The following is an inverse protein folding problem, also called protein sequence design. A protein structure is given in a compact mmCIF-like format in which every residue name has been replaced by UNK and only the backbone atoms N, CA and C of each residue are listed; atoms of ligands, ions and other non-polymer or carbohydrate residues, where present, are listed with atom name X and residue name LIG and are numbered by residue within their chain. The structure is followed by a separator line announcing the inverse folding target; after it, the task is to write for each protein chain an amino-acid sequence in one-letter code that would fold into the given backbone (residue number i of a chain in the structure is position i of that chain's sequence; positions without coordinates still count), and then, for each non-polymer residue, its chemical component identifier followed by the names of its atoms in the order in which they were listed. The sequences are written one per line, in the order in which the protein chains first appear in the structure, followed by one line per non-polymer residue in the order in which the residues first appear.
data_IF_138800610672
#
_entry.id   IF_138800610672
#
_cell.length_a   1.000
_cell.length_b   1.000
_cell.length_c   1.000
_cell.angle_alpha   90.00
_cell.angle_beta   90.00
_cell.angle_gamma   90.00
#
_symmetry.space_group_name_H-M   'P 1'
#
loop_
_entity.id
_entity.type
_entity.pdbx_description
1 polymer ?
#
# COMPACT_ATOMS: atom_id res chain seq x y z
N UNK A 1 -83.60 20.14 -12.52
CA UNK A 1 -81.78 19.29 -13.15
C UNK A 1 -81.44 20.35 -11.90
N UNK A 2 -80.00 19.65 -11.29
CA UNK A 2 -79.07 20.51 -10.39
C UNK A 2 -79.10 21.13 -9.60
N UNK A 3 -79.87 21.08 -8.20
CA UNK A 3 -79.91 21.34 -6.73
C UNK A 3 -78.65 20.22 -5.97
N UNK A 4 -78.28 20.49 -5.15
CA UNK A 4 -77.12 19.42 -4.50
C UNK A 4 -75.60 19.12 -5.08
N UNK A 5 -74.73 20.50 -5.58
CA UNK A 5 -73.48 19.58 -5.30
C UNK A 5 -72.66 20.25 -4.89
N UNK A 6 -72.38 21.46 -4.13
CA UNK A 6 -71.61 22.72 -3.36
C UNK A 6 -71.33 22.16 -2.08
N UNK A 7 -71.51 21.59 -1.52
CA UNK A 7 -70.85 20.72 -0.35
C UNK A 7 -70.48 19.26 0.02
N UNK A 8 -69.68 19.53 -0.74
CA UNK A 8 -68.53 17.97 -1.03
C UNK A 8 -67.19 18.36 -1.42
N UNK A 9 -66.64 20.00 -1.40
CA UNK A 9 -65.48 19.90 -1.67
C UNK A 9 -64.63 20.53 -0.27
N UNK A 10 -65.35 20.46 1.35
CA UNK A 10 -64.79 20.43 2.32
C UNK A 10 -64.32 19.95 3.23
N UNK A 11 -64.90 18.33 2.88
CA UNK A 11 -64.86 17.78 4.01
C UNK A 11 -63.67 16.33 3.07
N UNK A 12 -63.27 16.35 2.02
CA UNK A 12 -62.10 15.71 1.53
C UNK A 12 -60.60 16.14 1.56
N UNK A 13 -60.09 17.24 2.29
CA UNK A 13 -59.03 17.96 2.42
C UNK A 13 -58.85 17.56 4.04
N UNK A 14 -59.18 16.97 5.00
CA UNK A 14 -58.95 16.93 6.18
C UNK A 14 -58.82 15.60 6.76
N UNK A 15 -58.70 14.13 6.04
CA UNK A 15 -58.75 12.79 6.83
C UNK A 15 -57.65 12.21 5.23
N UNK A 16 -56.66 12.28 5.72
CA UNK A 16 -55.00 11.44 5.27
C UNK A 16 -54.07 11.62 5.45
N UNK A 17 -53.56 12.71 6.65
CA UNK A 17 -52.54 12.84 7.30
C UNK A 17 -51.91 11.46 7.52
N UNK A 18 -51.57 10.78 6.39
CA UNK A 18 -51.04 9.25 6.74
C UNK A 18 -49.72 9.82 6.71
N UNK A 19 -48.83 9.83 7.53
CA UNK A 19 -47.70 10.04 7.70
C UNK A 19 -46.96 8.78 6.99
N UNK A 20 -46.58 8.61 5.93
CA UNK A 20 -46.09 7.78 5.22
C UNK A 20 -44.61 8.97 5.45
N UNK A 21 -44.14 8.31 6.55
CA UNK A 21 -42.75 8.12 6.76
C UNK A 21 -42.08 6.75 5.50
N UNK A 22 -41.91 7.39 4.50
CA UNK A 22 -41.35 6.48 3.02
C UNK A 22 -39.65 7.13 3.89
N UNK A 23 -39.46 6.29 4.51
CA UNK A 23 -38.30 6.45 4.60
C UNK A 23 -37.98 6.18 2.83
N UNK A 24 -37.67 7.21 2.42
CA UNK A 24 -36.90 7.52 1.12
C UNK A 24 -35.64 6.70 1.00
N UNK A 25 -35.50 5.28 0.93
CA UNK A 25 -34.48 4.34 0.19
C UNK A 25 -34.20 5.52 -0.58
N UNK A 26 -32.95 5.91 -0.31
CA UNK A 26 -31.85 6.81 -1.43
C UNK A 26 -31.28 5.01 -2.05
N UNK A 27 -31.95 5.13 -3.35
CA UNK A 27 -31.40 3.96 -3.66
C UNK A 27 -29.92 4.58 -4.46
N UNK A 28 -28.69 3.93 -3.62
CA UNK A 28 -27.55 4.37 -4.15
C UNK A 28 -27.00 4.85 -5.45
N UNK A 29 -26.75 5.89 -5.64
CA UNK A 29 -26.17 6.84 -6.39
C UNK A 29 -24.50 6.09 -5.81
N UNK A 30 -24.26 5.56 -4.90
CA UNK A 30 -23.28 5.98 -3.99
C UNK A 30 -22.11 5.98 -3.95
N UNK A 31 -21.56 4.98 -4.88
CA UNK A 31 -19.73 5.00 -5.10
C UNK A 31 -19.67 5.91 -6.26
N UNK A 32 -19.28 7.38 -6.25
CA UNK A 32 -19.21 8.07 -7.68
C UNK A 32 -18.24 7.78 -7.96
N UNK A 33 -17.87 7.19 -9.15
CA UNK A 33 -16.95 7.23 -10.36
C UNK A 33 -15.72 5.75 -10.05
N UNK A 34 -15.64 5.30 -8.39
CA UNK A 34 -14.84 4.38 -8.46
C UNK A 34 -15.12 3.00 -8.13
N UNK A 35 -15.40 2.14 -9.31
CA UNK A 35 -15.03 0.42 -9.38
C UNK A 35 -13.68 0.26 -9.05
N UNK A 36 -13.14 -0.05 -7.02
CA UNK A 36 -11.84 -0.56 -7.16
C UNK A 36 -12.79 -2.31 -6.99
N UNK A 37 -12.54 -2.94 -8.15
CA UNK A 37 -12.89 -4.04 -8.35
C UNK A 37 -12.64 -4.97 -7.43
N UNK A 38 -14.06 -5.82 -6.76
CA UNK A 38 -14.28 -6.64 -5.75
C UNK A 38 -14.16 -6.01 -4.23
N UNK A 39 -14.26 -4.48 -4.06
CA UNK A 39 -14.57 -3.73 -3.05
C UNK A 39 -16.24 -3.55 -2.61
N UNK A 40 -16.80 -3.69 -1.46
CA UNK A 40 -17.78 -3.34 -1.49
C UNK A 40 -17.74 -1.57 -0.76
N UNK A 41 -18.32 -0.91 -1.63
CA UNK A 41 -18.49 0.17 -0.49
C UNK A 41 -19.22 1.42 -0.30
N UNK A 42 -19.27 1.86 0.91
CA UNK A 42 -20.37 2.53 1.69
C UNK A 42 -19.83 3.90 2.01
N UNK A 43 -21.28 5.06 2.28
CA UNK A 43 -20.46 6.23 2.51
C UNK A 43 -20.45 6.42 4.24
N UNK A 44 -19.36 6.54 4.42
CA UNK A 44 -18.98 6.45 6.12
C UNK A 44 -18.93 7.73 6.22
N UNK A 45 -18.57 7.49 8.04
CA UNK A 45 -18.28 9.23 8.61
C UNK A 45 -17.63 8.88 9.20
N UNK A 46 -16.21 9.99 9.77
CA UNK A 46 -15.62 10.58 10.32
C UNK A 46 -15.54 11.54 11.21
N UNK A 47 -15.33 11.65 12.53
CA UNK A 47 -15.28 12.75 12.82
C UNK A 47 -14.23 13.25 14.03
N UNK A 48 -13.62 14.27 14.04
CA UNK A 48 -12.78 14.89 14.58
C UNK A 48 -13.22 14.77 16.48
N UNK A 49 -12.55 14.47 17.36
CA UNK A 49 -12.68 14.99 18.85
C UNK A 49 -12.02 16.08 19.22
N UNK A 50 -12.56 17.06 19.53
CA UNK A 50 -12.27 18.30 19.75
C UNK A 50 -10.84 18.34 20.61
N UNK A 51 -9.75 19.27 19.70
CA UNK A 51 -8.53 19.38 20.30
C UNK A 51 -8.66 19.87 21.60
N UNK A 52 -7.95 19.12 22.50
CA UNK A 52 -7.88 19.61 23.94
C UNK A 52 -6.60 20.29 23.56
N UNK A 53 -7.11 21.84 24.03
CA UNK A 53 -6.13 22.87 24.22
C UNK A 53 -4.82 22.91 25.17
N UNK A 54 -4.57 21.63 25.35
CA UNK A 54 -3.21 21.41 26.32
C UNK A 54 -2.64 20.19 26.32
N UNK A 55 -1.78 20.37 25.04
CA UNK A 55 -0.12 19.57 25.42
C UNK A 55 0.41 19.99 23.99
N UNK A 56 1.67 20.10 23.74
CA UNK A 56 2.57 20.41 22.81
C UNK A 56 2.90 19.70 21.82
N UNK A 57 1.67 18.19 22.17
CA UNK A 57 2.07 17.08 21.28
C UNK A 57 1.15 16.96 20.01
N UNK A 58 1.29 16.85 19.19
CA UNK A 58 0.60 17.27 17.63
C UNK A 58 -0.26 15.96 17.33
N UNK A 59 -1.06 15.26 19.00
CA UNK A 59 -2.02 14.55 18.28
C UNK A 59 -3.40 14.88 18.10
N UNK A 60 -3.86 14.35 16.89
CA UNK A 60 -5.14 14.40 16.47
C UNK A 60 -5.84 13.18 17.02
N UNK A 61 -7.44 13.05 16.91
CA UNK A 61 -7.84 11.79 17.76
C UNK A 61 -9.06 11.96 16.60
N UNK A 62 -9.68 10.86 16.02
CA UNK A 62 -10.76 10.66 14.82
C UNK A 62 -11.30 9.26 15.47
N UNK A 63 -12.62 9.47 14.88
CA UNK A 63 -13.76 8.53 15.21
C UNK A 63 -14.14 7.86 13.46
N UNK A 64 -14.11 7.16 12.80
CA UNK A 64 -14.53 6.52 12.23
C UNK A 64 -16.21 5.23 12.09
N UNK A 65 -16.70 5.99 11.50
CA UNK A 65 -17.92 5.35 11.50
C UNK A 65 -18.25 4.66 10.00
N UNK A 66 -18.23 3.31 9.74
CA UNK A 66 -18.44 2.58 8.65
C UNK A 66 -18.82 1.01 8.88
N UNK A 67 -19.75 0.50 7.98
CA UNK A 67 -20.30 -0.58 7.74
C UNK A 67 -20.85 -1.57 9.28
N UNK A 68 -21.46 -0.55 9.80
CA UNK A 68 -21.85 -0.64 11.34
C UNK A 68 -20.99 -0.68 12.22
N UNK A 69 -19.76 -0.46 11.70
CA UNK A 69 -18.33 -0.21 13.34
C UNK A 69 -17.90 0.96 13.40
N UNK A 70 -17.64 1.23 14.63
CA UNK A 70 -16.83 2.19 14.94
C UNK A 70 -15.25 1.97 15.23
N UNK A 71 -14.47 2.92 14.66
CA UNK A 71 -13.16 2.64 14.81
C UNK A 71 -12.73 4.23 15.52
N UNK A 72 -11.94 3.97 17.10
CA UNK A 72 -11.56 4.89 17.37
C UNK A 72 -9.73 4.99 16.48
N UNK A 73 -9.08 6.09 16.44
CA UNK A 73 -7.98 6.64 16.02
C UNK A 73 -7.02 7.36 16.79
N UNK A 74 -6.16 7.25 17.37
CA UNK A 74 -4.94 7.93 17.88
C UNK A 74 -4.01 8.17 16.87
N UNK A 75 -4.20 9.60 16.05
CA UNK A 75 -3.45 9.44 15.23
C UNK A 75 -2.45 10.41 15.73
N UNK A 76 -0.55 10.31 15.32
CA UNK A 76 0.40 10.98 15.32
C UNK A 76 0.53 11.32 14.01
N UNK A 77 1.10 12.46 14.33
CA UNK A 77 1.68 12.94 12.52
C UNK A 77 3.48 12.17 12.64
N UNK A 78 3.51 11.92 11.54
CA UNK A 78 4.80 11.10 10.69
C UNK A 78 5.83 12.11 10.99
N UNK A 79 7.14 11.18 11.89
CA UNK A 79 7.93 12.38 12.35
C UNK A 79 9.03 11.87 10.61
N UNK A 80 9.52 12.95 10.28
CA UNK A 80 10.62 12.62 9.01
C UNK A 80 9.87 12.23 7.95
N UNK A 81 10.72 12.92 6.64
CA UNK A 81 10.31 12.80 5.53
C UNK A 81 9.97 11.20 4.62
N UNK A 82 9.25 10.86 4.71
CA UNK A 82 8.88 9.76 3.87
C UNK A 82 9.25 9.84 2.05
N UNK A 83 8.55 10.54 1.30
CA UNK A 83 9.13 11.67 0.18
C UNK A 83 9.44 12.74 0.36
N UNK A 84 10.04 12.97 -0.78
CA UNK A 84 9.94 15.04 -0.86
C UNK A 84 9.61 15.22 -2.22
N UNK A 85 9.42 16.52 -1.96
CA UNK A 85 8.92 17.33 -3.58
C UNK A 85 9.57 16.84 -4.56
N UNK A 86 11.00 16.24 -4.53
CA UNK A 86 11.85 16.42 -5.41
C UNK A 86 11.74 14.59 -5.86
N UNK A 87 10.93 13.74 -5.27
CA UNK A 87 11.10 12.32 -5.37
C UNK A 87 10.21 12.25 -6.96
N UNK A 88 11.13 11.57 -7.90
CA UNK A 88 10.77 11.33 -8.74
C UNK A 88 9.70 10.23 -9.17
N UNK A 89 8.69 10.48 -10.29
CA UNK A 89 7.64 9.82 -10.87
C UNK A 89 8.04 9.33 -11.69
N UNK A 90 8.74 8.21 -12.69
CA UNK A 90 8.86 7.96 -13.75
C UNK A 90 7.54 7.33 -14.42
N UNK A 91 7.21 8.25 -15.24
CA UNK A 91 5.57 7.87 -16.18
C UNK A 91 6.42 6.86 -17.27
N UNK A 92 6.52 5.66 -17.40
CA UNK A 92 6.99 4.63 -18.75
C UNK A 92 5.98 4.79 -19.84
N UNK A 93 6.55 5.28 -20.81
CA UNK A 93 5.57 4.66 -22.42
C UNK A 93 6.75 3.67 -23.29
N UNK A 94 5.55 2.58 -23.67
CA UNK A 94 6.32 2.07 -24.52
C UNK A 94 5.85 2.18 -26.14
N UNK A 95 6.74 2.54 -26.84
CA UNK A 95 6.23 2.83 -28.27
C UNK A 95 6.94 1.62 -29.14
N UNK A 96 6.14 1.43 -30.46
CA UNK A 96 6.34 0.65 -31.32
C UNK A 96 7.75 0.96 -31.63
N UNK A 97 8.62 0.02 -31.07
CA UNK A 97 10.33 -0.15 -31.27
C UNK A 97 10.77 -0.72 -30.15
N UNK A 98 10.48 -0.70 -29.24
CA UNK A 98 11.34 -0.58 -27.65
C UNK A 98 11.81 0.72 -27.41
N UNK A 99 11.39 1.60 -27.81
CA UNK A 99 12.03 2.92 -26.88
C UNK A 99 11.28 2.95 -25.96
N UNK A 100 11.83 3.03 -24.56
CA UNK A 100 10.77 4.09 -23.15
C UNK A 100 11.18 5.48 -23.63
N UNK A 101 9.94 5.88 -23.26
CA UNK A 101 10.30 7.53 -22.70
C UNK A 101 9.71 7.55 -21.33
N UNK A 102 9.93 8.51 -21.38
CA UNK A 102 10.05 9.05 -19.74
C UNK A 102 9.79 10.69 -20.01
N UNK A 103 8.17 10.90 -19.39
CA UNK A 103 8.37 12.22 -19.33
C UNK A 103 8.85 13.47 -17.89
N UNK A 104 9.72 13.97 -18.67
CA UNK A 104 10.81 14.69 -17.52
C UNK A 104 10.25 15.72 -16.50
N UNK A 105 9.44 15.71 -15.95
CA UNK A 105 8.70 17.11 -15.01
C UNK A 105 7.78 16.39 -14.39
N UNK A 106 8.02 15.10 -13.86
CA UNK A 106 7.14 14.80 -12.99
C UNK A 106 7.48 13.95 -11.29
N UNK A 107 7.21 14.95 -9.89
CA UNK A 107 7.83 14.75 -9.12
C UNK A 107 6.78 14.81 -8.26
N UNK A 108 6.74 14.46 -6.99
CA UNK A 108 5.77 14.53 -5.82
C UNK A 108 5.16 15.78 -5.47
N UNK A 109 5.77 16.67 -5.97
CA UNK A 109 5.40 18.21 -5.53
C UNK A 109 4.74 18.50 -5.66
N UNK A 110 3.16 18.28 -5.91
CA UNK A 110 1.86 18.65 -5.40
C UNK A 110 1.27 17.82 -4.32
N UNK A 111 2.28 16.69 -4.04
CA UNK A 111 2.23 16.42 -2.64
C UNK A 111 2.68 16.62 -1.51
N UNK A 112 3.83 17.99 -1.80
CA UNK A 112 4.67 18.58 -1.15
C UNK A 112 4.18 19.04 -0.04
N UNK A 113 3.01 19.70 0.29
CA UNK A 113 2.26 20.07 1.30
C UNK A 113 1.28 18.84 2.45
N UNK A 114 1.55 17.71 1.98
CA UNK A 114 0.73 16.90 2.14
C UNK A 114 1.04 16.35 3.78
N UNK A 115 0.63 16.22 5.14
CA UNK A 115 0.79 15.99 6.35
C UNK A 115 0.42 14.33 6.43
N UNK A 116 1.21 13.34 6.59
CA UNK A 116 0.53 12.05 7.20
C UNK A 116 0.47 11.84 8.65
N UNK A 117 -0.43 11.39 9.01
CA UNK A 117 -0.87 10.99 10.28
C UNK A 117 -1.10 9.47 10.67
N UNK A 118 -0.45 8.95 11.57
CA UNK A 118 -0.83 7.09 12.00
C UNK A 118 -1.39 6.77 12.89
N UNK A 119 -1.73 5.87 12.99
CA UNK A 119 -2.28 5.45 14.09
C UNK A 119 -1.75 3.45 14.19
N UNK A 120 -0.74 3.33 15.00
CA UNK A 120 0.37 2.32 14.78
C UNK A 120 -0.47 0.68 15.48
N UNK A 121 -1.30 1.19 16.71
CA UNK A 121 -2.85 0.12 17.02
C UNK A 121 -3.41 -0.45 16.08
N UNK A 122 -3.66 0.57 15.39
CA UNK A 122 -4.71 0.31 14.08
C UNK A 122 -4.76 0.06 12.72
N UNK A 123 -2.84 0.03 12.71
CA UNK A 123 -1.85 -0.01 11.27
C UNK A 123 -2.95 1.36 10.46
N UNK A 124 -3.11 2.05 10.82
CA UNK A 124 -3.56 3.38 9.83
C UNK A 124 -3.13 4.23 9.68
N UNK A 125 -2.67 4.77 8.74
CA UNK A 125 -1.96 6.18 7.45
C UNK A 125 -3.34 6.79 7.29
N UNK A 126 -3.77 7.95 7.63
CA UNK A 126 -3.76 9.03 6.61
C UNK A 126 -3.50 10.24 6.71
N UNK A 127 -3.83 11.11 5.80
CA UNK A 127 -3.47 12.33 5.06
C UNK A 127 -4.00 13.40 5.16
N UNK A 128 -3.96 14.65 6.29
CA UNK A 128 -4.34 15.65 5.82
C UNK A 128 -4.14 17.06 5.53
N UNK A 129 -5.10 17.37 4.67
CA UNK A 129 -4.85 18.75 3.99
C UNK A 129 -5.74 19.83 4.81
N UNK A 130 -5.28 21.23 4.49
CA UNK A 130 -6.05 22.69 4.93
C UNK A 130 -7.03 22.69 4.05
N UNK A 131 -8.59 22.92 4.48
CA UNK A 131 -9.43 23.18 3.15
C UNK A 131 -8.82 25.08 2.75
N UNK A 132 -9.19 25.67 1.85
CA UNK A 132 -8.89 27.45 1.53
C UNK A 132 -10.02 27.92 3.01
N UNK A 133 -10.72 27.79 3.41
CA UNK A 133 -11.41 27.82 4.47
C UNK A 133 -10.37 28.59 5.99
N UNK A 134 -9.32 27.07 5.74
CA UNK A 134 -8.22 26.88 7.22
C UNK A 134 -8.45 25.97 8.23
N UNK A 135 -9.64 25.22 7.60
CA UNK A 135 -10.11 24.05 8.14
C UNK A 135 -9.41 22.73 7.76
N UNK A 136 -8.55 22.03 8.55
CA UNK A 136 -7.75 20.69 8.58
C UNK A 136 -9.14 19.57 7.95
N UNK A 137 -8.82 18.31 7.12
CA UNK A 137 -9.97 17.33 7.04
C UNK A 137 -8.98 16.15 6.40
N UNK A 138 -8.97 14.68 6.86
CA UNK A 138 -8.74 14.28 6.24
C UNK A 138 -8.73 14.05 4.24
N UNK A 139 -7.93 13.84 4.07
CA UNK A 139 -8.06 13.60 2.65
C UNK A 139 -8.72 12.23 2.40
N UNK A 140 -7.34 11.44 2.39
CA UNK A 140 -7.85 10.01 2.26
C UNK A 140 -7.33 9.04 3.32
N UNK A 141 -7.37 7.89 3.78
CA UNK A 141 -6.77 7.19 4.21
C UNK A 141 -6.98 5.64 4.41
N UNK A 142 -6.10 4.74 5.31
CA UNK A 142 -6.42 3.38 4.90
C UNK A 142 -6.24 2.93 6.51
N UNK A 143 -6.74 1.94 7.08
CA UNK A 143 -7.15 1.37 8.27
C UNK A 143 -6.59 -0.13 8.18
N UNK A 144 -5.43 -0.50 8.40
CA UNK A 144 -5.43 -2.17 8.45
C UNK A 144 -5.63 -2.73 9.11
N UNK A 145 -6.37 -2.46 10.13
CA UNK A 145 -6.77 -3.62 11.36
C UNK A 145 -8.35 -3.42 10.78
N UNK A 146 -8.85 -2.88 10.05
CA UNK A 146 -10.31 -2.98 9.51
C UNK A 146 -10.35 -3.21 7.70
N UNK A 147 -9.23 -3.20 7.11
CA UNK A 147 -9.21 -3.51 5.89
C UNK A 147 -10.19 -2.10 5.10
N UNK A 148 -10.04 -0.81 5.83
CA UNK A 148 -10.79 0.37 5.28
C UNK A 148 -9.91 1.30 4.41
N UNK A 149 -9.94 2.02 3.22
CA UNK A 149 -10.13 2.57 2.42
C UNK A 149 -11.02 3.66 2.73
N UNK A 150 -10.49 4.68 2.85
CA UNK A 150 -11.66 6.07 2.45
C UNK A 150 -11.20 7.20 1.60
N UNK A 151 -11.91 8.12 0.94
CA UNK A 151 -11.28 9.08 0.48
C UNK A 151 -12.56 10.20 0.97
N UNK A 152 -12.03 11.32 0.88
CA UNK A 152 -13.20 12.24 1.01
C UNK A 152 -13.89 12.56 0.04
N UNK A 153 -15.05 12.90 0.19
CA UNK A 153 -16.69 13.06 -1.11
C UNK A 153 -16.50 14.45 -1.40
N UNK A 154 -16.05 14.61 -2.38
CA UNK A 154 -16.47 16.12 -3.09
C UNK A 154 -17.91 16.66 -3.01
N UNK A 155 -18.94 15.50 -3.34
CA UNK A 155 -20.26 16.04 -3.54
C UNK A 155 -20.42 16.73 -2.23
N UNK A 156 -19.90 16.56 -1.21
CA UNK A 156 -20.10 17.58 -0.09
C UNK A 156 -20.13 19.29 0.00
N UNK A 157 -19.32 19.28 -0.64
CA UNK A 157 -19.71 20.83 -0.74
C UNK A 157 -21.26 21.40 -1.78
N UNK A 158 -21.53 20.82 -2.68
CA UNK A 158 -23.05 21.08 -3.04
C UNK A 158 -24.12 20.91 -2.00
N UNK A 159 -24.14 19.80 -0.93
CA UNK A 159 -25.13 19.47 -0.11
C UNK A 159 -25.04 20.40 1.10
N UNK A 160 -23.93 20.84 1.42
CA UNK A 160 -24.34 21.37 2.53
C UNK A 160 -24.24 22.77 1.96
N UNK A 161 -24.37 22.99 0.78
CA UNK A 161 -24.98 24.51 0.42
C UNK A 161 -26.44 24.58 0.41
N UNK A 162 -27.18 23.87 0.43
CA UNK A 162 -28.77 23.74 0.21
C UNK A 162 -29.43 22.76 1.81
N UNK A 163 -28.56 22.10 2.83
CA UNK A 163 -29.22 21.19 3.81
C UNK A 163 -28.22 21.54 5.03
N UNK A 164 -28.58 22.60 6.43
CA UNK A 164 -28.54 22.81 7.35
C UNK A 164 -27.04 22.88 7.69
N UNK A 165 -26.93 24.08 8.49
CA UNK A 165 -25.36 24.67 9.38
C UNK A 165 -25.44 23.40 9.99
N UNK A 166 -25.10 21.63 10.06
CA UNK A 166 -25.34 21.00 10.99
C UNK A 166 -24.29 21.36 12.00
N UNK A 167 -24.22 21.62 13.13
CA UNK A 167 -23.35 22.10 14.22
C UNK A 167 -22.38 21.07 14.69
N UNK A 168 -22.24 20.07 14.02
CA UNK A 168 -21.93 18.78 14.17
C UNK A 168 -20.26 18.57 13.32
N UNK A 169 -18.95 18.61 14.07
CA UNK A 169 -18.12 18.71 13.03
C UNK A 169 -17.93 17.13 12.45
N UNK A 170 -18.21 17.13 11.31
CA UNK A 170 -18.53 15.57 11.17
C UNK A 170 -18.11 15.29 9.48
N UNK A 171 -17.83 15.23 8.85
CA UNK A 171 -17.07 14.68 7.79
C UNK A 171 -17.72 13.42 6.61
N UNK A 172 -18.10 13.29 5.76
CA UNK A 172 -18.43 12.44 5.25
C UNK A 172 -17.34 11.87 4.16
N UNK A 173 -17.47 10.65 4.12
CA UNK A 173 -16.33 9.90 3.10
C UNK A 173 -17.00 8.46 2.36
N UNK A 174 -16.56 8.38 1.12
CA UNK A 174 -16.54 7.29 0.34
C UNK A 174 -15.68 5.82 1.28
N UNK A 175 -16.22 5.00 1.75
CA UNK A 175 -15.53 4.17 2.56
C UNK A 175 -15.30 3.12 1.56
N UNK A 176 -14.59 2.22 1.22
CA UNK A 176 -14.16 1.25 0.60
C UNK A 176 -13.54 0.03 1.24
N UNK A 177 -14.25 -1.28 2.02
CA UNK A 177 -13.92 -2.41 2.57
C UNK A 177 -13.57 -3.81 1.18
N UNK A 178 -12.50 -3.85 1.09
CA UNK A 178 -12.24 -5.19 0.93
C UNK A 178 -11.90 -5.93 1.92
N UNK A 179 -12.95 -6.90 1.34
CA UNK A 179 -12.91 -8.41 2.14
C UNK A 179 -11.90 -9.17 2.40
N UNK A 180 -10.83 -10.04 2.67
CA UNK A 180 -10.13 -10.56 2.43
C UNK A 180 -10.70 -12.00 2.34
N UNK A 181 -10.97 -12.66 1.18
CA UNK A 181 -11.75 -13.88 1.35
C UNK A 181 -11.00 -14.73 1.69
N UNK A 182 -11.76 -15.25 3.08
CA UNK A 182 -10.91 -16.64 3.90
C UNK A 182 -10.73 -17.42 3.51
N UNK A 183 -9.25 -17.64 3.39
CA UNK A 183 -8.31 -18.32 2.85
C UNK A 183 -7.45 -18.54 3.64
N UNK A 184 -6.83 -19.36 4.12
CA UNK A 184 -5.58 -19.61 4.45
C UNK A 184 -4.36 -19.41 3.44
N UNK A 185 -3.48 -18.79 3.38
CA UNK A 185 -2.38 -18.46 2.32
C UNK A 185 -1.39 -18.90 2.73
N UNK A 186 -1.11 -20.40 2.21
CA UNK A 186 0.12 -21.04 2.01
C UNK A 186 1.53 -19.69 1.34
N UNK A 187 2.29 -19.67 1.98
CA UNK A 187 3.96 -19.05 0.94
C UNK A 187 4.87 -20.54 0.61
N UNK A 188 4.47 -20.47 -0.53
CA UNK A 188 5.34 -22.22 -1.03
C UNK A 188 6.63 -21.37 -1.13
N UNK A 189 7.84 -22.22 -1.20
CA UNK A 189 9.21 -21.65 -1.41
C UNK A 189 10.03 -20.96 -2.04
N UNK A 190 10.85 -19.69 -1.41
CA UNK A 190 12.02 -19.54 -2.15
C UNK A 190 12.33 -19.65 -3.02
N UNK A 191 12.50 -18.45 -3.95
CA UNK A 191 13.98 -18.89 -4.63
C UNK A 191 14.89 -18.61 -3.79
N UNK A 192 15.32 -19.92 -3.40
CA UNK A 192 16.77 -19.76 -2.91
C UNK A 192 17.66 -18.62 -3.98
N UNK A 193 18.59 -17.74 -3.78
CA UNK A 193 19.43 -16.69 -4.97
C UNK A 193 20.51 -17.99 -5.12
N UNK A 194 21.05 -18.39 -6.10
CA UNK A 194 22.17 -19.71 -6.26
C UNK A 194 23.23 -19.29 -6.39
N UNK A 195 23.30 -17.75 -5.85
CA UNK A 195 24.26 -17.37 -5.79
C UNK A 195 24.78 -17.06 -4.49
N UNK A 196 23.59 -17.41 -3.07
CA UNK A 196 24.33 -17.29 -2.12
C UNK A 196 24.92 -18.52 -1.48
N UNK A 197 25.99 -18.57 -2.51
CA UNK A 197 27.36 -19.47 -1.91
C UNK A 197 28.10 -18.50 -1.26
N UNK A 198 27.91 -17.90 0.19
CA UNK A 198 28.33 -17.41 1.26
C UNK A 198 28.43 -17.69 2.48
N UNK A 199 28.57 -19.48 2.48
CA UNK A 199 29.63 -20.06 3.61
C UNK A 199 30.87 -19.53 3.55
N UNK A 200 31.90 -18.38 3.56
CA UNK A 200 32.90 -18.53 4.48
C UNK A 200 32.68 -17.00 4.62
N UNK A 201 32.53 -16.93 6.18
CA UNK A 201 32.86 -15.40 6.76
C UNK A 201 34.29 -15.33 6.68
N UNK A 202 34.54 -13.63 6.28
CA UNK A 202 35.08 -13.01 7.56
C UNK A 202 33.99 -12.25 8.11
N UNK A 203 33.97 -11.95 8.99
CA UNK A 203 33.41 -10.94 10.08
C UNK A 203 34.40 -9.85 10.28
N UNK A 204 34.24 -8.75 9.38
CA UNK A 204 34.66 -7.86 9.41
C UNK A 204 33.95 -7.00 10.85
N UNK A 205 34.72 -6.59 12.32
CA UNK A 205 33.69 -6.56 13.01
C UNK A 205 33.39 -5.18 12.53
N UNK A 206 32.14 -4.94 12.05
CA UNK A 206 31.55 -3.51 11.14
C UNK A 206 30.74 -3.22 12.52
N UNK A 207 30.66 -2.44 13.00
CA UNK A 207 29.60 -1.33 13.93
C UNK A 207 28.58 -1.21 13.40
N UNK A 208 27.41 -2.43 13.52
CA UNK A 208 25.84 -1.58 12.76
C UNK A 208 25.56 -0.71 13.45
N UNK A 209 24.91 0.55 12.26
CA UNK A 209 24.48 1.68 12.67
C UNK A 209 23.07 1.43 13.78
N UNK A 210 22.55 2.31 14.71
CA UNK A 210 21.31 2.08 14.81
C UNK A 210 20.38 2.46 14.44
N UNK A 211 20.33 3.60 13.42
CA UNK A 211 19.38 4.03 12.38
C UNK A 211 19.51 3.24 10.38
N UNK A 212 18.95 2.58 10.33
CA UNK A 212 19.51 2.56 8.49
C UNK A 212 18.22 3.11 7.82
N UNK A 213 18.17 3.73 7.13
CA UNK A 213 17.15 4.54 6.16
C UNK A 213 17.58 4.09 4.48
N UNK A 214 16.70 2.71 4.08
CA UNK A 214 16.29 1.97 3.17
C UNK A 214 15.42 3.02 1.95
N UNK A 215 16.21 3.18 1.41
CA UNK A 215 15.42 4.28 0.21
C UNK A 215 14.84 3.27 -1.10
N UNK A 216 12.86 3.28 -0.94
CA UNK A 216 12.83 2.18 -2.06
C UNK A 216 12.25 2.65 -3.27
N UNK A 217 12.58 2.16 -4.59
CA UNK A 217 11.95 2.36 -5.65
C UNK A 217 10.53 1.52 -6.02
N UNK A 218 10.21 2.25 -6.02
CA UNK A 218 8.52 1.45 -5.96
C UNK A 218 8.00 1.37 -7.53
N UNK A 219 7.46 0.23 -8.26
CA UNK A 219 6.87 -0.06 -9.44
C UNK A 219 5.18 -0.65 -9.49
N UNK A 220 4.89 0.23 -9.88
CA UNK A 220 3.44 0.25 -10.39
C UNK A 220 3.07 -0.97 -10.92
N UNK A 221 1.97 -1.93 -11.22
CA UNK A 221 1.64 -2.47 -12.16
C UNK A 221 0.73 -1.92 -13.25
N UNK A 222 0.75 -2.31 -14.74
CA UNK A 222 -0.30 -1.75 -15.49
C UNK A 222 -2.00 -1.65 -15.31
N UNK A 223 -2.18 -2.84 -14.54
CA UNK A 223 -3.47 -3.39 -14.39
C UNK A 223 -4.24 -2.10 -12.97
N UNK A 224 -3.06 -2.39 -12.20
CA UNK A 224 -3.33 -1.52 -10.68
C UNK A 224 -3.28 0.31 -10.96
N UNK A 225 -2.56 0.56 -11.66
CA UNK A 225 -3.04 2.43 -12.32
C UNK A 225 -4.12 2.04 -13.04
N UNK A 226 -4.72 1.09 -13.86
CA UNK A 226 -5.95 1.44 -14.76
C UNK A 226 -7.28 1.55 -13.37
N UNK A 227 -7.15 0.35 -12.55
CA UNK A 227 -8.16 0.49 -11.68
C UNK A 227 -8.26 1.28 -10.75
N UNK A 228 -7.03 1.94 -10.16
CA UNK A 228 -6.77 3.09 -8.93
C UNK A 228 -7.06 4.29 -9.46
N UNK A 229 -6.77 4.40 -10.82
CA UNK A 229 -6.28 5.69 -11.63
C UNK A 229 -5.12 6.72 -11.31
N UNK A 230 -4.67 7.46 -12.10
CA UNK A 230 -3.27 7.92 -12.09
C UNK A 230 -3.41 8.88 -11.13
N UNK A 231 -4.32 9.50 -10.62
CA UNK A 231 -4.83 10.65 -9.64
C UNK A 231 -4.87 10.26 -8.37
N UNK A 232 -5.27 8.64 -8.06
CA UNK A 232 -5.56 8.50 -6.91
C UNK A 232 -3.74 7.69 -6.52
N UNK A 233 -3.11 6.93 -7.32
CA UNK A 233 -2.43 5.60 -7.26
C UNK A 233 -1.22 6.17 -6.37
N UNK A 234 -0.85 7.39 -6.85
CA UNK A 234 0.61 8.04 -5.96
C UNK A 234 0.16 8.30 -4.31
N UNK A 235 -0.93 8.68 -3.68
CA UNK A 235 -1.43 8.83 -2.55
C UNK A 235 -1.41 7.37 -1.91
N UNK A 236 -2.15 6.30 -2.79
CA UNK A 236 -2.47 4.78 -2.60
C UNK A 236 -0.73 4.37 -2.34
N UNK A 237 0.18 4.79 -3.03
CA UNK A 237 1.45 4.01 -2.78
C UNK A 237 1.59 4.30 -1.52
N UNK A 238 1.64 6.20 -1.53
CA UNK A 238 2.23 6.69 -0.05
C UNK A 238 1.76 6.06 1.53
N UNK A 239 0.32 5.22 0.90
CA UNK A 239 -0.17 4.99 2.55
C UNK A 239 0.08 3.50 2.81
N UNK A 240 0.11 3.01 1.46
CA UNK A 240 0.81 1.33 1.65
C UNK A 240 2.24 1.14 2.52
N UNK A 241 3.00 2.14 1.50
CA UNK A 241 4.90 2.01 2.36
C UNK A 241 4.35 2.90 3.50
N UNK A 242 4.09 3.73 4.04
CA UNK A 242 3.90 3.98 5.02
C UNK A 242 3.83 2.77 5.89
N UNK A 243 2.45 2.11 5.61
CA UNK A 243 2.25 1.37 6.79
C UNK A 243 3.26 0.05 6.46
N UNK A 244 4.08 -0.25 5.61
CA UNK A 244 5.41 -1.10 5.77
C UNK A 244 6.29 -0.75 6.63
N UNK A 245 6.45 0.18 6.56
CA UNK A 245 7.71 1.08 7.47
C UNK A 245 6.75 1.34 8.75
N UNK A 246 5.76 1.45 9.22
CA UNK A 246 5.10 1.19 10.42
C UNK A 246 5.43 -0.14 10.85
N UNK A 247 5.44 -1.22 10.22
CA UNK A 247 6.35 -2.83 10.70
C UNK A 247 7.13 -2.56 11.13
N UNK A 248 8.06 -2.18 10.53
CA UNK A 248 9.62 -2.29 10.47
C UNK A 248 9.77 -1.23 11.67
N UNK A 249 9.42 -0.05 11.97
CA UNK A 249 9.42 0.78 13.15
C UNK A 249 9.22 0.31 14.13
N UNK A 250 8.51 -1.13 14.62
CA UNK A 250 8.55 -2.29 15.47
C UNK A 250 10.09 -2.56 15.89
N UNK A 251 10.55 -2.11 15.58
CA UNK A 251 12.45 -2.58 15.48
C UNK A 251 13.42 -1.73 15.88
N UNK A 252 14.00 -2.18 17.10
CA UNK A 252 14.77 -1.26 17.94
C UNK A 252 16.21 -1.27 17.53
N UNK A 253 16.56 -2.40 16.68
CA UNK A 253 18.35 -2.68 17.11
C UNK A 253 18.07 -3.20 15.89
N UNK A 254 18.91 -2.88 14.79
CA UNK A 254 18.45 -1.43 14.13
C UNK A 254 17.00 -0.75 14.37
N UNK A 255 17.19 0.15 14.65
CA UNK A 255 15.92 0.82 13.83
C UNK A 255 15.96 1.02 12.68
N UNK A 256 15.20 0.98 11.81
CA UNK A 256 14.78 0.63 10.22
C UNK A 256 13.55 2.06 9.48
N UNK A 257 13.73 2.90 8.92
CA UNK A 257 13.27 3.83 8.73
C UNK A 257 12.99 3.86 7.20
N UNK A 258 11.96 3.57 6.24
CA UNK A 258 12.42 3.81 5.12
C UNK A 258 11.52 4.89 4.45
N UNK A 259 12.30 5.42 3.45
CA UNK A 259 11.86 6.37 1.87
C UNK A 259 11.23 6.01 0.80
N UNK A 260 10.57 6.67 0.27
CA UNK A 260 10.35 6.55 -1.07
C UNK A 260 11.11 6.86 -2.23
N UNK A 261 12.13 6.53 -2.68
CA UNK A 261 13.36 6.92 -3.85
C UNK A 261 12.82 7.23 -5.52
N UNK A 262 11.47 6.85 -5.58
CA UNK A 262 10.78 6.99 -6.91
C UNK A 262 9.69 6.32 -6.86
N UNK A 263 8.91 6.86 -7.79
CA UNK A 263 7.84 5.75 -8.51
C UNK A 263 7.85 5.56 -9.49
N UNK A 264 7.77 4.00 -10.20
CA UNK A 264 7.14 3.91 -11.66
C UNK A 264 6.02 3.44 -12.14
N UNK A 265 5.42 4.64 -13.07
CA UNK A 265 4.32 4.47 -13.49
C UNK A 265 3.76 4.04 -14.68
N UNK A 266 3.39 2.64 -15.40
CA UNK A 266 3.33 2.15 -16.58
C UNK A 266 2.37 2.56 -17.33
N UNK A 267 2.64 3.36 -18.04
CA UNK A 267 1.60 4.03 -19.07
C UNK A 267 0.73 3.45 -20.20
N UNK A 268 1.71 2.39 -20.41
CA UNK A 268 1.35 1.13 -21.19
C UNK A 268 1.44 -0.29 -21.06
N UNK A 269 0.23 -1.01 -21.49
CA UNK A 269 0.38 -2.62 -21.13
C UNK A 269 1.78 -3.23 -21.16
N UNK A 270 2.39 -2.76 -21.78
CA UNK A 270 3.86 -3.89 -21.77
C UNK A 270 5.23 -3.06 -21.34
N UNK A 271 4.44 -2.14 -21.05
CA UNK A 271 6.10 -1.05 -20.48
C UNK A 271 6.58 -1.60 -19.21
N UNK A 272 6.16 -3.15 -18.35
CA UNK A 272 6.55 -3.88 -17.71
C UNK A 272 7.12 -5.21 -18.13
N UNK A 273 7.86 -5.20 -19.38
CA UNK A 273 8.42 -6.75 -20.00
C UNK A 273 8.63 -7.43 -19.42
N UNK A 274 9.40 -7.36 -18.20
CA UNK A 274 9.71 -8.45 -17.27
C UNK A 274 8.84 -9.59 -16.90
N UNK A 275 7.32 -8.97 -17.09
CA UNK A 275 6.13 -9.85 -16.71
C UNK A 275 5.89 -10.92 -18.01
N UNK A 276 6.08 -10.19 -18.97
CA UNK A 276 5.66 -11.09 -20.56
C UNK A 276 6.63 -11.75 -20.60
N UNK A 277 7.84 -11.65 -20.52
CA UNK A 277 9.15 -12.74 -20.35
C UNK A 277 8.84 -13.54 -19.20
N UNK A 278 8.53 -13.56 -18.05
CA UNK A 278 8.65 -14.12 -17.35
C UNK A 278 7.14 -14.71 -17.12
N UNK A 279 6.23 -14.85 -18.37
CA UNK A 279 4.85 -16.03 -18.25
C UNK A 279 5.23 -16.86 -19.16
N UNK A 280 4.49 -17.71 -18.66
CA UNK A 280 3.98 -19.12 -19.61
C UNK A 280 2.17 -18.96 -19.55
N UNK A 281 2.32 -20.00 -20.72
CA UNK A 281 1.02 -20.40 -21.43
C UNK A 281 0.25 -21.67 -20.90
N UNK A 282 -0.79 -21.70 -20.24
CA UNK A 282 -1.70 -23.25 -19.89
C UNK A 282 -3.35 -23.01 -20.16
N UNK A 283 -3.91 -23.69 -20.95
CA UNK A 283 -4.56 -23.67 -21.89
C UNK A 283 -4.94 -22.13 -22.34
N UNK A 284 -4.37 -22.14 -23.25
CA UNK A 284 -4.07 -20.34 -24.27
C UNK A 284 -4.32 -19.46 -23.22
N UNK A 285 -4.20 -19.17 -21.74
CA UNK A 285 -4.18 -18.25 -20.97
C UNK A 285 -2.55 -17.75 -20.37
N UNK A 286 -2.49 -16.70 -20.52
CA UNK A 286 -0.92 -16.45 -20.63
C UNK A 286 -1.14 -16.04 -18.57
N UNK A 287 -0.20 -16.74 -18.08
CA UNK A 287 0.16 -16.83 -16.65
C UNK A 287 1.27 -16.36 -16.13
N UNK A 288 1.74 -15.25 -15.34
CA UNK A 288 2.61 -15.15 -14.57
C UNK A 288 3.79 -15.66 -13.80
N UNK A 289 4.63 -16.28 -13.99
CA UNK A 289 5.53 -16.98 -13.21
C UNK A 289 6.22 -15.72 -12.50
N UNK A 290 6.13 -15.42 -10.76
CA UNK A 290 6.93 -14.62 -10.46
C UNK A 290 8.01 -15.34 -10.50
N UNK A 291 8.48 -16.03 -10.08
CA UNK A 291 10.19 -16.30 -9.87
C UNK A 291 10.81 -15.97 -11.35
N UNK A 292 10.21 -16.50 -12.41
CA UNK A 292 11.07 -16.12 -13.62
C UNK A 292 10.44 -14.49 -13.79
N UNK A 293 9.71 -14.09 -13.55
CA UNK A 293 9.35 -12.25 -13.40
C UNK A 293 10.57 -11.62 -13.16
N UNK A 294 10.71 -12.17 -11.73
CA UNK A 294 11.54 -11.44 -10.60
C UNK A 294 13.06 -11.54 -11.20
N UNK A 295 13.87 -12.74 -11.99
CA UNK A 295 14.57 -13.10 -12.90
C UNK A 295 14.91 -11.85 -14.00
N UNK A 296 13.80 -11.61 -14.77
CA UNK A 296 14.14 -10.77 -15.76
C UNK A 296 13.54 -9.29 -15.46
N UNK A 297 13.31 -8.73 -13.73
CA UNK A 297 13.02 -7.53 -13.45
C UNK A 297 14.33 -7.15 -13.29
N UNK A 298 15.27 -7.55 -12.50
CA UNK A 298 16.93 -7.67 -11.99
C UNK A 298 17.91 -7.06 -13.34
N UNK A 299 17.27 -7.87 -14.89
CA UNK A 299 17.95 -7.82 -15.90
C UNK A 299 17.72 -6.36 -16.75
N UNK A 300 16.02 -6.27 -16.54
CA UNK A 300 15.32 -4.95 -17.10
C UNK A 300 15.69 -3.37 -16.12
N UNK A 301 15.95 -3.73 -14.74
CA UNK A 301 16.16 -2.55 -14.08
C UNK A 301 17.74 -2.26 -14.85
N UNK A 302 18.62 -2.70 -15.05
CA UNK A 302 20.51 -2.87 -15.36
C UNK A 302 20.04 -1.62 -16.99
N UNK A 303 18.86 -2.78 -17.74
CA UNK A 303 18.94 -2.14 -18.76
C UNK A 303 18.23 -0.45 -19.20
N UNK A 304 17.89 -0.42 -18.33
CA UNK A 304 17.00 1.01 -18.11
C UNK A 304 17.64 1.79 -16.67
N UNK A 305 19.26 1.69 -16.53
CA UNK A 305 20.05 2.44 -15.42
C UNK A 305 20.17 4.02 -16.31
N UNK A 306 20.12 4.05 -17.49
CA UNK A 306 20.02 5.43 -18.62
C UNK A 306 18.85 6.64 -17.69
N UNK A 307 17.81 5.71 -17.63
CA UNK A 307 16.51 6.12 -17.19
C UNK A 307 16.37 6.31 -15.71
N UNK A 308 16.67 5.53 -14.96
CA UNK A 308 15.99 4.83 -13.68
C UNK A 308 17.74 4.81 -13.14
N UNK A 309 18.38 5.58 -12.69
CA UNK A 309 19.60 5.17 -12.41
C UNK A 309 20.05 4.48 -10.44
N UNK A 310 20.33 3.23 -10.80
CA UNK A 310 20.62 2.18 -10.01
C UNK A 310 21.26 2.56 -8.77
N UNK A 311 21.88 3.58 -8.46
CA UNK A 311 22.13 4.35 -7.48
C UNK A 311 21.48 5.30 -6.86
N UNK A 312 20.24 5.49 -6.99
CA UNK A 312 18.57 6.40 -6.54
C UNK A 312 17.85 5.51 -6.18
N UNK A 313 18.45 4.62 -5.40
CA UNK A 313 17.68 3.39 -4.55
C UNK A 313 18.30 2.37 -4.17
N UNK A 314 18.12 2.05 -3.24
CA UNK A 314 18.60 0.47 -2.15
C UNK A 314 17.83 -0.93 -2.42
N UNK A 315 16.57 -0.62 -2.96
CA UNK A 315 15.56 -1.82 -3.21
C UNK A 315 14.41 -1.28 -4.06
N UNK A 316 14.61 -2.13 -5.09
CA UNK A 316 13.33 -2.16 -5.82
C UNK A 316 12.13 -3.03 -6.06
N UNK A 317 10.89 -2.83 -5.40
CA UNK A 317 9.41 -3.86 -5.56
C UNK A 317 8.78 -3.43 -6.04
N UNK A 318 8.32 -4.31 -7.32
CA UNK A 318 6.89 -3.84 -8.10
C UNK A 318 5.79 -4.82 -7.00
N UNK A 319 5.17 -4.33 -7.43
CA UNK A 319 3.51 -4.22 -6.80
C UNK A 319 2.23 -4.50 -7.74
N UNK A 320 2.29 -5.91 -7.99
CA UNK A 320 0.99 -6.32 -8.70
C UNK A 320 -0.39 -6.59 -8.33
N UNK A 321 -1.41 -5.99 -9.20
CA UNK A 321 -2.81 -6.26 -8.41
C UNK A 321 -3.57 -7.44 -8.71
N UNK A 322 -2.90 -8.53 -9.49
CA UNK A 322 -3.44 -9.29 -10.27
C UNK A 322 -2.66 -10.71 -9.37
N UNK A 323 -3.62 -11.71 -8.72
CA UNK A 323 -2.80 -12.55 -8.13
C UNK A 323 -1.81 -13.84 -9.38
N UNK A 324 -0.57 -13.48 -9.24
CA UNK A 324 0.12 -14.54 -9.99
C UNK A 324 -0.42 -16.14 -9.55
N UNK A 325 -0.64 -16.86 -11.02
CA UNK A 325 -1.18 -18.47 -10.47
C UNK A 325 -0.11 -19.36 -10.20
N UNK A 326 -0.20 -20.57 -9.73
CA UNK A 326 0.64 -21.54 -9.21
C UNK A 326 1.13 -22.25 -10.49
N UNK A 327 2.79 -21.78 -10.11
CA UNK A 327 3.36 -23.31 -11.13
C UNK A 327 3.09 -24.66 -11.04
N UNK A 328 2.20 -25.11 -12.17
CA UNK A 328 1.94 -26.28 -11.83
C UNK A 328 2.87 -27.33 -12.24
N UNK A 329 4.47 -26.77 -12.84
CA UNK A 329 5.65 -27.61 -12.66
C UNK A 329 6.61 -27.54 -11.62
N UNK A 330 5.95 -26.91 -10.09
CA UNK A 330 6.97 -27.38 -9.31
C UNK A 330 5.33 -28.30 -8.17
N UNK A 331 5.72 -29.09 -8.10
CA UNK A 331 4.85 -29.79 -7.72
C UNK A 331 4.13 -29.83 -5.96
N UNK A 332 5.39 -28.87 -5.89
CA UNK A 332 5.05 -28.86 -4.16
C UNK A 332 4.38 -27.58 -3.76
N UNK A 333 4.01 -26.51 -4.68
CA UNK A 333 3.76 -25.10 -4.29
C UNK A 333 2.08 -25.32 -5.57
N UNK A 334 1.24 -25.84 -4.92
CA UNK A 334 -0.39 -25.89 -5.49
C UNK A 334 -0.66 -24.18 -4.81
N UNK A 335 -0.39 -24.04 -4.21
CA UNK A 335 -0.69 -22.25 -4.07
C UNK A 335 -0.12 -20.99 -4.33
N UNK A 336 -1.12 -20.20 -4.64
CA UNK A 336 -0.61 -18.73 -5.33
C UNK A 336 1.00 -18.19 -4.56
N UNK A 337 1.70 -18.11 -5.09
CA UNK A 337 2.57 -17.02 -3.79
C UNK A 337 2.02 -15.28 -4.13
N UNK A 338 2.34 -14.78 -2.87
CA UNK A 338 1.93 -13.47 -2.33
C UNK A 338 3.73 -12.40 -2.96
N UNK A 339 4.51 -13.04 -3.23
CA UNK A 339 5.80 -12.42 -3.39
C UNK A 339 6.79 -12.97 -3.63
N UNK A 340 7.92 -12.71 -3.98
CA UNK A 340 8.99 -13.32 -4.08
C UNK A 340 9.91 -11.95 -4.37
N UNK A 341 11.19 -12.44 -3.37
CA UNK A 341 12.31 -11.27 -3.44
C UNK A 341 13.67 -12.02 -3.01
N UNK A 342 15.27 -11.28 -3.82
CA UNK A 342 16.61 -11.96 -3.50
C UNK A 342 17.00 -12.05 -2.29
N UNK A 343 17.35 -12.69 -0.98
CA UNK A 343 17.56 -12.79 -0.31
C UNK A 343 19.04 -12.01 0.05
N UNK A 344 18.92 -11.01 0.91
CA UNK A 344 20.19 -10.21 1.79
C UNK A 344 21.33 -9.53 0.52
N UNK A 345 19.92 -9.00 -0.48
CA UNK A 345 20.47 -8.04 -1.82
C UNK A 345 20.34 -7.25 -1.87
N UNK A 346 19.68 -6.22 -0.67
CA UNK A 346 19.96 -4.84 -0.59
C UNK A 346 21.09 -4.41 -0.65
N UNK A 347 21.48 -2.84 -1.83
CA UNK A 347 22.37 -2.25 -2.04
C UNK A 347 23.33 -2.97 -3.43
N UNK A 348 22.54 -4.18 -3.69
CA UNK A 348 24.11 -5.39 -4.44
C UNK A 348 23.24 -4.95 -5.86
N UNK A 349 24.39 -5.11 -7.17
CA UNK A 349 24.04 -5.29 -8.50
C UNK A 349 25.52 -5.84 -9.09
N UNK A 350 25.48 -6.71 -9.67
CA UNK A 350 26.11 -7.34 -10.41
C UNK A 350 26.42 -7.10 -12.06
N UNK A 351 27.63 -6.38 -11.80
CA UNK A 351 27.87 -5.46 -13.03
C UNK A 351 28.20 -6.52 -14.23
N UNK A 352 28.82 -7.83 -13.67
CA UNK A 352 29.33 -8.61 -14.66
C UNK A 352 28.19 -9.50 -15.21
N UNK A 353 27.00 -10.18 -14.87
CA UNK A 353 26.11 -10.31 -15.15
C UNK A 353 24.90 -9.60 -15.84
N UNK A 354 25.35 -7.90 -15.07
CA UNK A 354 24.60 -6.98 -15.82
C UNK A 354 22.75 -6.96 -15.06
N UNK A 355 22.78 -7.24 -14.07
CA UNK A 355 21.69 -7.26 -13.14
C UNK A 355 21.60 -6.44 -11.74
N UNK A 356 20.61 -5.77 -11.30
CA UNK A 356 20.11 -5.25 -10.51
C UNK A 356 19.92 -6.33 -9.71
N UNK A 357 20.44 -7.02 -8.42
CA UNK A 357 19.73 -8.02 -7.56
C UNK A 357 19.06 -7.56 -6.72
N UNK A 358 18.71 -6.34 -6.10
CA UNK A 358 18.09 -5.55 -5.14
C UNK A 358 16.27 -6.12 -5.59
N UNK A 359 15.61 -6.53 -6.02
CA UNK A 359 14.52 -6.66 -6.50
C UNK A 359 13.47 -7.59 -5.54
N UNK A 360 12.51 -7.36 -5.80
CA UNK A 360 10.95 -7.79 -5.05
C UNK A 360 10.32 -7.32 -5.90
N UNK A 361 9.17 -8.59 -6.40
CA UNK A 361 7.69 -8.59 -6.62
C UNK A 361 6.92 -8.97 -5.44
N UNK A 362 5.56 -8.25 -5.39
CA UNK A 362 4.58 -8.48 -3.86
C UNK A 362 3.22 -8.45 -5.14
N UNK A 363 2.54 -9.13 -4.36
CA UNK A 363 1.15 -8.87 -4.77
C UNK A 363 0.08 -7.57 -3.87
N UNK A 364 -0.09 -7.17 -4.28
CA UNK A 364 -1.08 -6.15 -3.84
C UNK A 364 -2.77 -5.73 -4.59
N UNK A 365 -3.51 -6.64 -3.65
CA UNK A 365 -5.31 -6.54 -4.36
C UNK A 365 -5.44 -5.41 -3.30
N UNK A 366 -5.38 -4.76 -2.65
CA UNK A 366 -5.80 -3.41 -2.04
C UNK A 366 -6.08 -4.12 -0.61
N UNK A 367 -5.87 -5.36 0.20
CA UNK A 367 -6.44 -5.42 1.49
C UNK A 367 -4.77 -5.76 2.42
N UNK A 368 -5.27 -5.99 3.64
CA UNK A 368 -4.22 -5.26 4.85
C UNK A 368 -3.14 -6.49 4.56
N UNK A 369 -3.49 -7.99 4.63
CA UNK A 369 -2.51 -8.80 4.19
C UNK A 369 -1.57 -8.86 3.09
N UNK A 370 -1.97 -8.08 2.16
CA UNK A 370 -0.38 -7.60 1.23
C UNK A 370 0.46 -6.76 1.70
N UNK A 371 -0.08 -5.78 2.79
CA UNK A 371 1.01 -4.84 3.48
C UNK A 371 2.07 -6.05 3.94
N UNK A 372 1.84 -7.09 4.66
CA UNK A 372 2.26 -7.99 5.34
C UNK A 372 3.15 -8.39 4.38
N UNK A 373 2.45 -8.88 2.85
CA UNK A 373 3.61 -9.27 1.79
C UNK A 373 4.79 -8.84 1.57
N UNK A 374 4.47 -7.31 1.42
CA UNK A 374 5.06 -6.42 1.03
C UNK A 374 6.62 -6.04 1.72
N UNK A 375 5.99 -6.28 3.83
CA UNK A 375 6.99 -5.93 4.51
C UNK A 375 7.90 -7.39 4.65
N UNK A 376 7.42 -8.85 4.16
CA UNK A 376 8.31 -9.48 4.36
C UNK A 376 9.39 -9.93 3.16
N UNK A 377 8.91 -9.38 2.16
CA UNK A 377 9.53 -9.48 0.83
C UNK A 377 11.01 -8.56 1.33
N UNK A 378 10.56 -7.34 1.63
CA UNK A 378 11.67 -6.50 1.82
C UNK A 378 12.66 -6.98 2.96
N UNK A 379 12.22 -8.13 4.03
CA UNK A 379 12.70 -8.65 5.02
C UNK A 379 13.99 -9.33 4.16
N UNK A 380 13.40 -9.93 3.28
CA UNK A 380 14.52 -10.95 2.46
C UNK A 380 15.22 -10.72 1.77
N UNK A 381 15.34 -8.93 1.45
CA UNK A 381 16.65 -8.45 0.82
C UNK A 381 17.15 -7.64 1.80
N UNK A 382 16.47 -8.03 3.09
CA UNK A 382 17.52 -6.47 4.13
C UNK A 382 18.28 -8.39 4.90
N UNK A 383 17.76 -9.57 5.00
CA UNK A 383 18.85 -10.71 4.82
C UNK A 383 17.75 -11.68 5.86
N UNK A 384 16.20 -11.12 6.12
CA UNK A 384 15.99 -12.30 6.81
C UNK A 384 15.57 -13.42 6.14
N UNK A 385 15.34 -14.76 7.11
CA UNK A 385 15.16 -15.93 6.74
C UNK A 385 13.64 -16.30 7.19
N UNK A 386 13.42 -17.25 6.98
CA UNK A 386 11.46 -17.75 7.32
C UNK A 386 11.81 -18.76 8.54
N UNK A 387 10.68 -17.71 9.65
CA UNK A 387 10.82 -18.22 10.87
C UNK A 387 10.89 -19.74 11.41
N UNK A 388 9.86 -20.29 9.99
CA UNK A 388 9.86 -21.79 9.86
C UNK A 388 11.12 -22.49 9.79
N UNK A 389 12.41 -21.89 9.20
CA UNK A 389 13.42 -22.40 8.36
C UNK A 389 14.97 -22.69 9.11
N UNK A 390 15.77 -22.11 8.72
CA UNK A 390 17.44 -22.58 9.72
C UNK A 390 16.71 -22.41 10.83
N UNK A 391 16.04 -21.14 11.20
CA UNK A 391 16.26 -20.72 12.72
C UNK A 391 14.73 -21.35 12.77
N UNK A 392 14.36 -22.28 14.07
CA UNK A 392 13.21 -23.05 14.05
C UNK A 392 12.53 -21.91 15.53
N UNK A 393 12.31 -20.34 14.89
CA UNK A 393 11.61 -19.85 15.56
C UNK A 393 9.85 -20.29 15.93
N UNK A 394 9.99 -19.53 16.60
CA UNK A 394 8.01 -19.86 17.03
C UNK A 394 7.27 -19.07 16.41
N UNK A 395 6.15 -20.15 15.77
CA UNK A 395 4.78 -20.17 14.44
C UNK A 395 4.54 -18.58 14.67
N UNK A 396 3.74 -17.89 13.42
CA UNK A 396 2.99 -16.77 13.75
C UNK A 396 3.55 -15.45 14.04
N UNK A 397 4.74 -15.22 13.32
CA UNK A 397 5.25 -14.19 13.27
C UNK A 397 5.41 -13.90 11.66
N UNK A 398 5.73 -12.54 10.98
CA UNK A 398 5.62 -11.74 9.91
C UNK A 398 6.77 -13.11 8.70
N UNK A 399 7.71 -13.56 9.18
CA UNK A 399 8.48 -13.90 8.10
C UNK A 399 8.09 -15.61 8.55
N UNK A 400 7.21 -15.94 9.22
CA UNK A 400 6.28 -17.56 8.73
C UNK A 400 6.30 -17.87 6.98
N UNK A 401 6.82 -18.71 6.62
CA UNK A 401 6.56 -19.01 5.46
C UNK A 401 4.85 -19.72 5.16
N UNK A 402 4.30 -18.95 6.50
CA UNK A 402 2.61 -19.21 5.88
C UNK A 402 1.81 -18.58 6.24
N UNK A 403 1.04 -17.71 5.74
CA UNK A 403 0.43 -16.70 6.35
C UNK A 403 -0.48 -16.87 7.18
N UNK A 404 -0.81 -17.17 8.46
CA UNK A 404 -1.55 -17.49 9.26
C UNK A 404 -2.38 -16.23 10.36
N UNK A 405 -3.56 -16.32 10.48
CA UNK A 405 -4.15 -14.70 10.90
C UNK A 405 -3.65 -15.32 12.39
N UNK A 406 -2.96 -13.83 12.86
CA UNK A 406 -2.33 -14.04 14.19
C UNK A 406 -2.22 -12.96 14.78
N UNK A 407 -2.37 -13.03 16.01
CA UNK A 407 -2.07 -11.79 16.74
C UNK A 407 -0.16 -10.95 16.57
N UNK A 408 0.45 -12.23 15.97
CA UNK A 408 1.84 -11.64 16.07
C UNK A 408 2.25 -11.44 14.74
N UNK A 409 1.45 -11.43 13.55
CA UNK A 409 1.50 -11.54 12.29
C UNK A 409 2.58 -10.61 11.79
N UNK A 410 2.44 -8.99 12.14
CA UNK A 410 3.12 -7.81 12.51
C UNK A 410 4.36 -7.46 13.38
N UNK A 411 4.34 -8.70 14.17
CA UNK A 411 5.79 -8.86 14.90
C UNK A 411 7.13 -9.24 14.05
N UNK A 412 8.10 -9.15 14.46
CA UNK A 412 9.03 -9.46 13.73
C UNK A 412 10.40 -10.75 15.04
N UNK A 413 10.43 -11.99 14.80
CA UNK A 413 11.12 -13.29 15.68
C UNK A 413 12.13 -12.57 15.69
N UNK A 414 12.75 -13.28 16.76
CA UNK A 414 14.60 -12.92 17.23
C UNK A 414 15.33 -13.46 15.61
N UNK A 415 14.78 -14.56 15.23
CA UNK A 415 15.06 -15.16 13.94
C UNK A 415 15.44 -13.84 13.09
N UNK A 416 14.37 -13.14 12.65
CA UNK A 416 14.57 -12.42 11.75
C UNK A 416 14.88 -11.13 12.24
N UNK A 417 15.27 -10.49 13.28
CA UNK A 417 16.26 -9.97 14.12
C UNK A 417 17.81 -10.02 13.91
N UNK A 418 17.90 -11.46 13.87
CA UNK A 418 18.99 -11.96 14.11
C UNK A 418 19.63 -11.90 12.42
N UNK A 419 18.83 -11.74 11.21
CA UNK A 419 18.96 -11.82 9.91
C UNK A 419 19.33 -10.39 9.82
N UNK A 420 18.46 -9.69 9.70
CA UNK A 420 19.09 -8.22 9.76
C UNK A 420 20.24 -7.62 10.57
N UNK A 421 20.84 -8.56 11.56
CA UNK A 421 22.44 -7.70 11.95
C UNK A 421 23.49 -8.56 11.32
N UNK A 422 23.10 -10.01 10.98
CA UNK A 422 24.21 -10.54 10.46
C UNK A 422 24.11 -9.69 8.59
N UNK A 423 22.82 -9.96 8.02
CA UNK A 423 23.23 -8.85 6.50
C UNK A 423 23.69 -7.58 7.10
N UNK A 424 23.41 -6.32 8.00
CA UNK A 424 24.17 -5.39 8.47
C UNK A 424 25.94 -5.64 8.82
N UNK A 425 25.91 -6.60 9.36
CA UNK A 425 27.76 -6.70 9.91
C UNK A 425 28.40 -6.88 7.93
N UNK A 426 27.46 -7.03 7.22
CA UNK A 426 28.21 -7.27 5.74
C UNK A 426 28.21 -5.68 5.16
N UNK A 427 28.46 -4.71 6.19
CA UNK A 427 28.64 -3.58 5.54
C UNK A 427 27.63 -2.89 4.45
N UNK A 428 26.61 -3.37 4.33
CA UNK A 428 25.59 -2.10 3.18
C UNK A 428 25.43 -0.70 3.12
N UNK A 429 26.74 -0.02 3.18
CA UNK A 429 26.51 0.91 2.79
C UNK A 429 25.43 1.91 2.57
N UNK A 430 25.00 2.05 1.52
CA UNK A 430 24.05 2.05 0.69
C UNK A 430 22.09 2.63 1.92
N UNK A 431 22.33 1.46 2.90
CA UNK A 431 21.24 1.97 4.02
C UNK A 431 21.78 2.82 4.97
N UNK A 432 23.16 3.84 4.85
CA UNK A 432 23.46 4.54 5.96
C UNK A 432 22.91 6.27 5.83
N UNK A 433 22.68 6.29 4.19
CA UNK A 433 22.57 7.78 4.00
C UNK A 433 21.20 7.88 4.80
N UNK A 434 20.77 9.23 5.25
CA UNK A 434 19.65 9.62 5.13
C UNK A 434 19.12 10.27 3.63
N UNK A 435 17.97 10.12 3.57
CA UNK A 435 17.24 10.38 2.18
C UNK A 435 17.49 12.21 1.89
N UNK A 436 17.59 12.34 0.85
CA UNK A 436 17.74 13.67 0.27
C UNK A 436 16.29 13.60 -0.58
N UNK A 437 15.26 14.58 0.43
CA UNK A 437 13.95 14.73 0.03
C UNK A 437 13.31 15.68 -0.06
#
# INVERSE_FOLDING_TARGET
MFALKFIFIWLLVNKLSLVYSAETKFESSECAGQKIRGADCERGKIRFSSRRRRSTTDGLSAIVKAYGKEIGLSLTEREGAFFGSATPVYRLFRAAGVTYRVDGNNNMSSYANVRIFEDINHSASVTVTVHPDGNEYIKEGYIGSANLYFMWDPQNQIYNFHLFKDQTNDQYYTVNHKSPKARTYNWPTYLYNPYSNYDQLVLQETTIPEIIYPEILVVVDYEMLIDIHEDHVLMYMIHRWNLVDIVYRGLRSPTIKFSIAGIILPMSPDSLQYFSDGSYYINNRKKINMNSSLDFFKKWLFLHNHIIPINSYDLAITMLSKRPEPNYHQRWSLNPQRGAAYSGSACETDFYRREVVKVGIVMDAGVYVDIIAAAHEVAHLLGANHDNGICNGPPNYIMEGVIKHSTRVLEWSQCSVEGFQNFLRKNPTCLYNKPKL
#
